data_IF_681175002932
#
_entry.id   IF_681175002932
#
_cell.length_a   1.000
_cell.length_b   1.000
_cell.length_c   1.000
_cell.angle_alpha   90.00
_cell.angle_beta   90.00
_cell.angle_gamma   90.00
#
_symmetry.space_group_name_H-M   'P 1'
#
loop_
_entity.id
_entity.type
_entity.pdbx_description
1 polymer ?
#
# COMPACT_ATOMS: atom_id res chain seq x y z
N UNK A 1 10.63 -12.26 8.86
CA UNK A 1 9.88 -10.83 9.14
C UNK A 1 8.18 -11.63 8.82
N UNK A 2 7.00 -11.15 9.26
CA UNK A 2 6.03 -12.00 9.27
C UNK A 2 5.72 -11.40 7.76
N UNK A 3 5.74 -11.86 6.32
CA UNK A 3 5.08 -11.41 5.82
C UNK A 3 3.68 -11.49 5.14
N UNK A 4 2.96 -11.08 5.93
CA UNK A 4 1.20 -11.01 6.06
C UNK A 4 1.15 -9.74 6.34
N UNK A 5 1.70 -8.51 5.79
CA UNK A 5 1.14 -7.00 5.89
C UNK A 5 1.87 -6.62 4.87
N UNK A 6 2.25 -6.82 3.82
CA UNK A 6 2.97 -6.91 2.86
C UNK A 6 2.65 -7.19 1.09
N UNK A 7 2.20 -6.59 0.34
CA UNK A 7 2.50 -7.41 -0.84
C UNK A 7 3.91 -6.74 -2.02
N UNK A 8 4.09 -8.11 -2.79
CA UNK A 8 5.62 -8.02 -3.19
C UNK A 8 5.18 -7.76 -4.96
N UNK A 9 6.22 -6.69 -5.31
CA UNK A 9 6.00 -6.36 -6.59
C UNK A 9 7.42 -6.37 -7.39
N UNK A 10 7.74 -6.44 -8.17
CA UNK A 10 9.00 -6.18 -8.76
C UNK A 10 9.04 -5.10 -9.91
N UNK A 11 10.06 -3.83 -9.90
CA UNK A 11 10.52 -2.58 -10.31
C UNK A 11 12.11 -2.46 -10.98
N UNK A 12 12.36 -2.71 -12.34
CA UNK A 12 13.42 -2.46 -12.71
C UNK A 12 14.14 -3.53 -12.35
N UNK A 13 14.01 -5.20 -12.09
CA UNK A 13 14.61 -6.05 -11.78
C UNK A 13 14.84 -6.50 -10.41
N UNK A 14 14.19 -5.39 -9.76
CA UNK A 14 14.10 -5.22 -7.75
C UNK A 14 12.50 -5.80 -7.70
N UNK A 15 13.11 -6.65 -6.34
CA UNK A 15 11.69 -6.73 -5.35
C UNK A 15 11.22 -5.82 -4.06
N UNK A 16 10.63 -5.56 -4.33
CA UNK A 16 9.97 -4.12 -3.05
C UNK A 16 8.85 -5.09 -2.64
N UNK A 17 8.87 -4.53 -1.44
CA UNK A 17 7.62 -4.75 -0.68
C UNK A 17 6.98 -3.59 -0.32
N UNK A 18 5.40 -3.89 -0.23
CA UNK A 18 4.48 -2.45 -0.35
C UNK A 18 4.15 -2.81 0.55
N UNK A 19 3.95 -1.78 1.49
CA UNK A 19 3.81 -1.60 2.80
C UNK A 19 3.03 -0.77 3.53
N UNK A 20 1.20 -0.42 3.85
CA UNK A 20 0.67 0.44 4.26
C UNK A 20 0.94 0.77 6.29
N UNK A 21 2.06 1.82 5.97
CA UNK A 21 2.76 2.09 7.26
C UNK A 21 1.60 3.30 7.84
N UNK A 22 1.55 3.66 8.80
CA UNK A 22 0.69 4.95 9.36
C UNK A 22 1.11 5.93 8.27
N UNK A 23 2.45 5.92 8.06
CA UNK A 23 2.67 7.59 7.95
C UNK A 23 2.05 7.58 6.20
N UNK A 24 2.28 6.16 5.26
CA UNK A 24 1.42 6.29 4.33
C UNK A 24 -0.02 6.27 4.42
N UNK A 25 -0.38 6.07 5.25
CA UNK A 25 -2.05 6.25 5.91
C UNK A 25 -2.38 7.56 5.73
N UNK A 26 -1.55 8.54 5.73
CA UNK A 26 -1.56 9.80 6.55
C UNK A 26 -1.51 10.38 5.37
N UNK A 27 -0.38 10.23 3.89
CA UNK A 27 -0.70 10.71 3.08
C UNK A 27 -1.44 10.41 2.03
N UNK A 28 -1.89 9.23 2.00
CA UNK A 28 -3.01 8.85 0.74
C UNK A 28 -3.98 9.81 1.81
N UNK A 29 -4.75 10.12 2.91
CA UNK A 29 -5.92 10.50 3.77
C UNK A 29 -5.84 11.99 3.50
N UNK A 30 -4.53 13.01 3.18
CA UNK A 30 -4.28 13.68 2.52
C UNK A 30 -4.82 14.00 0.67
N UNK A 31 -4.15 13.15 0.36
CA UNK A 31 -4.41 13.17 -0.93
C UNK A 31 -6.12 12.73 -1.45
N UNK A 32 -6.01 11.82 -1.00
CA UNK A 32 -7.62 11.26 -1.32
C UNK A 32 -8.68 11.49 -0.49
N UNK A 33 -8.76 12.00 0.38
CA UNK A 33 -9.27 12.12 1.76
C UNK A 33 -9.65 10.94 2.59
N UNK A 34 -8.97 9.86 2.55
CA UNK A 34 -9.28 8.42 3.51
C UNK A 34 -8.97 7.25 2.32
N UNK A 35 -8.32 6.27 3.31
CA UNK A 35 -8.33 4.46 2.22
C UNK A 35 -9.28 3.90 1.88
N UNK A 36 -10.82 4.87 2.40
CA UNK A 36 -12.25 4.28 1.82
C UNK A 36 -12.16 5.23 -0.10
N UNK A 37 -12.12 6.30 0.21
CA UNK A 37 -11.92 7.39 -0.72
C UNK A 37 -10.87 6.67 -2.04
N UNK A 38 -9.78 6.38 -1.60
CA UNK A 38 -9.09 5.44 -2.54
C UNK A 38 -9.67 4.80 -2.73
N UNK A 39 -9.63 3.59 -1.92
CA UNK A 39 -10.92 2.24 -2.43
C UNK A 39 -11.82 2.35 -3.54
N UNK A 40 -12.80 3.12 -3.27
CA UNK A 40 -13.36 4.00 -4.25
C UNK A 40 -12.88 4.22 -5.44
N UNK A 41 -11.84 5.12 -5.50
CA UNK A 41 -11.30 5.47 -6.73
C UNK A 41 -10.50 4.65 -7.59
N UNK A 42 -9.90 3.58 -7.11
CA UNK A 42 -9.52 2.62 -7.46
C UNK A 42 -10.39 1.57 -8.35
N UNK A 43 -11.62 1.27 -7.49
CA UNK A 43 -12.29 0.05 -8.01
C UNK A 43 -13.47 1.08 -9.12
N UNK A 44 -13.42 2.38 -9.12
CA UNK A 44 -14.16 3.22 -10.30
C UNK A 44 -13.38 3.64 -11.45
N UNK A 45 -11.95 3.64 -11.47
CA UNK A 45 -10.76 3.43 -12.97
C UNK A 45 -11.07 2.46 -13.32
N UNK A 46 -11.91 2.15 -14.60
CA UNK A 46 -12.36 1.54 -15.64
C UNK A 46 -11.19 2.17 -16.51
N UNK A 47 -10.55 3.40 -16.57
CA UNK A 47 -9.80 4.26 -17.66
C UNK A 47 -8.47 4.04 -17.16
N UNK A 48 -7.69 3.56 -17.30
CA UNK A 48 -6.35 2.84 -17.09
C UNK A 48 -5.42 4.05 -16.73
N UNK A 49 -5.44 4.38 -18.29
CA UNK A 49 -5.00 5.87 -18.93
C UNK A 49 -4.62 6.83 -17.68
N UNK A 50 -5.93 7.48 -17.42
CA UNK A 50 -6.09 8.16 -16.45
C UNK A 50 -5.99 8.27 -14.96
N UNK A 51 -5.78 6.80 -14.44
CA UNK A 51 -5.21 6.48 -13.17
C UNK A 51 -3.29 5.91 -13.33
N UNK A 52 -2.85 6.26 -14.51
CA UNK A 52 -1.37 6.07 -14.18
C UNK A 52 -0.43 6.70 -13.17
N UNK A 53 -0.68 8.09 -12.94
CA UNK A 53 0.13 8.85 -12.38
C UNK A 53 -0.67 8.76 -10.84
N UNK A 54 -1.82 7.85 -10.39
CA UNK A 54 -1.98 7.80 -9.58
C UNK A 54 -1.49 6.47 -8.61
N UNK A 55 -1.73 5.26 -9.48
CA UNK A 55 -0.96 4.34 -9.94
C UNK A 55 1.05 4.03 -9.40
N UNK A 56 1.63 4.98 -10.12
CA UNK A 56 2.71 4.74 -9.81
C UNK A 56 2.80 5.90 -8.77
N UNK A 57 2.08 7.01 -8.09
CA UNK A 57 2.25 7.72 -6.84
C UNK A 57 1.96 6.50 -5.56
N UNK A 58 0.98 5.73 -5.84
CA UNK A 58 0.65 4.73 -4.77
C UNK A 58 2.03 3.90 -4.40
N UNK A 59 2.25 3.61 -5.61
CA UNK A 59 3.46 2.50 -5.69
C UNK A 59 4.64 3.38 -5.19
N UNK A 60 5.04 4.16 -5.69
CA UNK A 60 6.55 4.84 -5.28
C UNK A 60 6.00 5.31 -3.64
N UNK A 61 4.97 5.66 -3.33
CA UNK A 61 4.35 5.73 -1.31
C UNK A 61 4.89 4.29 -0.80
N UNK A 62 4.50 3.25 -1.34
CA UNK A 62 3.97 2.11 -0.62
C UNK A 62 5.31 1.48 -0.67
N UNK A 63 6.10 0.96 -2.09
CA UNK A 63 7.28 0.56 -1.72
C UNK A 63 8.78 1.16 -0.95
N UNK A 64 8.52 2.49 -0.81
CA UNK A 64 9.78 3.31 -0.27
C UNK A 64 9.11 3.04 0.88
N UNK A 65 8.27 2.75 2.08
CA UNK A 65 7.32 2.32 3.31
C UNK A 65 8.82 1.24 3.74
N UNK A 66 8.83 0.23 2.96
CA UNK A 66 9.87 -0.60 3.27
C UNK A 66 11.27 -0.53 3.10
N UNK A 67 11.80 0.28 2.59
CA UNK A 67 12.98 0.87 2.40
C UNK A 67 13.48 1.90 3.32
N UNK A 68 12.02 2.87 3.54
CA UNK A 68 12.57 3.67 4.92
C UNK A 68 12.28 2.95 6.11
N UNK A 69 11.81 1.98 6.56
CA UNK A 69 11.49 0.97 7.63
C UNK A 69 13.05 0.48 8.08
N UNK A 70 13.32 -0.72 7.12
CA UNK A 70 15.02 -0.69 6.37
C UNK A 70 16.13 0.53 7.20
N UNK A 71 16.26 1.48 6.02
CA UNK A 71 16.76 2.68 6.44
C UNK A 71 16.60 3.18 8.06
N UNK A 72 15.73 3.38 8.76
CA UNK A 72 16.05 3.51 10.33
C UNK A 72 16.13 2.76 11.05
N UNK A 73 16.54 1.25 10.86
CA UNK A 73 17.00 0.35 11.38
C UNK A 73 18.25 0.51 11.07
N UNK A 74 19.36 0.18 10.04
CA UNK A 74 20.26 0.25 9.15
C UNK A 74 20.86 1.42 8.73
N UNK A 75 21.02 2.50 9.81
CA UNK A 75 21.29 4.14 9.28
C UNK A 75 22.71 4.38 8.70
N UNK A 76 23.77 3.19 9.02
CA UNK A 76 24.98 3.14 8.41
C UNK A 76 25.12 3.15 6.85
N UNK A 77 24.01 2.24 6.47
CA UNK A 77 24.10 1.82 4.84
C UNK A 77 22.61 2.40 4.63
N UNK A 78 22.14 3.53 4.33
CA UNK A 78 20.86 3.79 3.62
C UNK A 78 20.52 3.52 2.56
N UNK A 79 19.69 2.45 2.16
CA UNK A 79 19.23 2.52 0.42
C UNK A 79 18.45 3.68 -0.10
N UNK A 80 18.11 4.11 -1.17
CA UNK A 80 17.70 5.77 -1.63
C UNK A 80 16.37 5.44 -2.02
N UNK A 81 15.94 6.26 -2.23
CA UNK A 81 14.30 6.27 -2.33
C UNK A 81 13.63 6.17 -3.55
N UNK A 82 12.96 5.30 -3.82
CA UNK A 82 12.14 5.82 -5.40
C UNK A 82 11.70 6.82 -5.61
N UNK A 83 11.99 7.25 -6.81
CA UNK A 83 11.01 8.38 -7.37
C UNK A 83 9.94 8.19 -8.30
N UNK A 84 8.94 8.66 -8.62
CA UNK A 84 8.07 8.53 -9.17
C UNK A 84 8.73 8.52 -11.33
N UNK A 85 9.85 9.28 -11.32
CA UNK A 85 10.39 9.03 -12.45
C UNK A 85 11.14 7.79 -12.77
N UNK A 86 11.58 7.03 -11.86
CA UNK A 86 12.40 6.05 -11.78
C UNK A 86 11.32 4.73 -11.97
N UNK A 87 9.93 5.16 -11.39
CA UNK A 87 8.82 4.19 -11.34
C UNK A 87 8.20 4.21 -12.61
N UNK A 88 8.47 5.24 -13.55
CA UNK A 88 7.44 5.15 -14.41
C UNK A 88 8.71 5.21 -15.48
N UNK A 89 9.89 5.34 -15.78
CA UNK A 89 10.84 4.45 -16.67
C UNK A 89 11.28 3.06 -16.33
N UNK A 90 11.13 2.25 -15.20
CA UNK A 90 11.66 1.22 -14.89
C UNK A 90 10.08 -0.25 -14.72
N UNK A 91 9.26 0.70 -15.28
CA UNK A 91 8.00 -0.20 -15.40
C UNK A 91 7.35 -0.32 -16.67
N UNK A 92 6.10 -1.10 -17.16
CA UNK A 92 5.75 -0.96 -18.53
C UNK A 92 4.32 -0.89 -18.01
N UNK A 93 3.49 -0.66 -18.90
CA UNK A 93 1.99 -0.63 -18.86
C UNK A 93 1.53 -1.87 -18.18
N UNK A 94 2.24 -3.11 -18.54
CA UNK A 94 1.47 -4.41 -18.42
C UNK A 94 2.08 -5.07 -16.46
N UNK A 95 2.73 -4.03 -16.01
CA UNK A 95 3.15 -4.36 -14.89
C UNK A 95 2.08 -3.26 -13.61
N UNK A 96 2.40 -1.87 -14.31
CA UNK A 96 1.24 -1.43 -13.84
C UNK A 96 -0.46 -2.19 -13.39
N UNK A 97 -0.96 -2.14 -14.72
CA UNK A 97 -2.19 -3.54 -13.75
C UNK A 97 -2.07 -4.50 -13.52
N UNK A 98 -0.83 -5.10 -13.15
CA UNK A 98 -0.74 -6.28 -11.56
C UNK A 98 -0.53 -5.43 -10.60
N UNK A 99 0.50 -4.22 -10.19
CA UNK A 99 0.32 -3.26 -9.04
C UNK A 99 -0.96 -2.79 -8.48
N UNK A 100 -1.95 -2.57 -9.63
CA UNK A 100 -3.84 -2.28 -8.68
C UNK A 100 -4.01 -3.33 -7.94
N UNK A 101 -3.80 -4.72 -7.86
CA UNK A 101 -3.65 -5.64 -7.41
C UNK A 101 -2.92 -5.67 -6.08
N UNK A 102 -2.05 -5.83 -6.07
CA UNK A 102 -0.64 -5.40 -5.58
C UNK A 102 -0.77 -4.16 -4.20
N UNK A 103 -1.48 -3.15 -4.78
CA UNK A 103 -1.95 -2.04 -3.78
C UNK A 103 -2.87 -2.30 -3.15
N UNK A 104 -4.21 -3.17 -3.77
CA UNK A 104 -5.19 -3.23 -2.88
C UNK A 104 -4.60 -4.37 -1.97
N UNK A 105 -4.42 -5.43 -2.46
CA UNK A 105 -3.82 -6.24 -1.32
C UNK A 105 -2.53 -5.78 0.14
N UNK A 106 -1.91 -4.83 -0.59
CA UNK A 106 -1.29 -4.05 0.78
C UNK A 106 -2.03 -3.05 1.85
N UNK A 107 -3.27 -2.75 0.99
CA UNK A 107 -4.09 -2.20 1.56
C UNK A 107 -4.80 -3.12 2.51
N UNK A 108 -5.14 -3.80 2.19
CA UNK A 108 -6.12 -5.01 3.09
C UNK A 108 -5.07 -5.36 4.12
N UNK A 109 -4.10 -6.13 3.41
CA UNK A 109 -3.03 -6.30 4.68
C UNK A 109 -3.02 -5.82 6.21
N UNK A 110 -2.73 -4.47 5.26
CA UNK A 110 -2.39 -3.40 6.78
C UNK A 110 -3.62 -2.55 7.48
N UNK A 111 -4.42 -2.94 7.17
CA UNK A 111 -5.68 -2.86 7.64
C UNK A 111 -6.37 -4.00 8.53
N UNK A 112 -5.64 -5.08 8.60
CA UNK A 112 -6.42 -6.08 8.67
C UNK A 112 -6.20 -6.20 10.55
N UNK A 113 -5.24 -5.55 11.30
CA UNK A 113 -5.35 -5.26 12.13
C UNK A 113 -6.42 -4.35 13.47
N UNK A 114 -7.11 -3.61 12.25
CA UNK A 114 -8.06 -2.68 12.82
C UNK A 114 -9.97 -3.30 12.58
N UNK A 115 -9.49 -4.39 12.15
CA UNK A 115 -10.96 -5.10 12.15
C UNK A 115 -11.23 -6.25 12.94
N UNK A 116 -10.57 -7.23 13.51
CA UNK A 116 -10.39 -7.62 14.75
C UNK A 116 -10.14 -6.67 15.96
N UNK A 117 -10.99 -5.47 16.15
CA UNK A 117 -11.38 -4.90 17.16
C UNK A 117 -12.89 -4.88 17.62
N UNK A 118 -13.80 -6.03 17.38
CA UNK A 118 -15.34 -6.22 17.73
C UNK A 118 -15.07 -7.90 17.38
N UNK A 119 -14.55 -8.56 18.61
CA UNK A 119 -15.80 -9.70 19.10
C UNK A 119 -16.62 -9.00 19.73
N UNK A 120 -17.52 -8.23 19.78
CA UNK A 120 -18.29 -7.80 20.67
C UNK A 120 -18.58 -8.99 21.54
N UNK A 121 -18.23 -9.12 22.60
CA UNK A 121 -18.43 -10.81 24.07
C UNK A 121 -19.97 -10.22 23.83
N UNK A 122 -20.77 -11.60 23.28
CA UNK A 122 -21.92 -11.79 23.21
C UNK A 122 -22.62 -11.52 25.27
N UNK A 123 -23.34 -10.30 24.89
CA UNK A 123 -24.26 -10.45 26.50
C UNK A 123 -25.22 -11.05 26.69
N UNK A 124 -24.90 -12.48 27.30
CA UNK A 124 -25.89 -13.59 27.60
C UNK A 124 -26.90 -13.24 28.34
N UNK A 125 -28.10 -13.31 27.19
CA UNK A 125 -29.31 -13.26 27.95
C UNK A 125 -29.79 -14.16 28.20
N UNK A 126 -29.86 -13.65 29.97
CA UNK A 126 -30.78 -14.34 30.90
C UNK A 126 -32.26 -13.74 31.56
N UNK A 127 -33.10 -14.10 31.18
CA UNK A 127 -34.77 -12.70 31.39
C UNK A 127 -34.84 -14.39 32.81
N UNK A 128 -35.20 -13.46 33.89
CA UNK A 128 -35.23 -14.36 35.56
C UNK A 128 -36.46 -13.38 35.91
#
# INVERSE_FOLDING_TARGET
MDNERSASINIGDKEYELVLTTRATKAIAGRYGGLENLGEKLMKSENFEMALDEIVWLITLLANQSILIRNLKNKNAPEELLTEEEVELLTSPLDLAAYKTAITEAMFKGTKRNVESEEETPKNVEVG
#
